data_IF_570157672924
#
_entry.id   IF_570157672924
#
_cell.length_a   1.000
_cell.length_b   1.000
_cell.length_c   1.000
_cell.angle_alpha   90.00
_cell.angle_beta   90.00
_cell.angle_gamma   90.00
#
_symmetry.space_group_name_H-M   'P 1'
#
loop_
_entity.id
_entity.type
_entity.pdbx_description
1 polymer ?
#
# COMPACT_ATOMS: atom_id res chain seq x y z
N UNK A 1 -17.59 4.22 52.10
CA UNK A 1 -15.84 3.59 52.16
C UNK A 1 -15.77 3.82 50.43
N UNK A 2 -15.42 4.97 49.55
CA UNK A 2 -15.27 4.54 48.44
C UNK A 2 -13.90 3.82 48.08
N UNK A 3 -13.37 3.46 47.45
CA UNK A 3 -12.39 3.44 46.51
C UNK A 3 -12.09 2.20 45.38
N UNK A 4 -12.19 2.04 44.54
CA UNK A 4 -11.97 1.04 42.97
C UNK A 4 -11.10 1.78 42.47
N UNK A 5 -9.69 1.96 42.69
CA UNK A 5 -8.85 2.08 41.83
C UNK A 5 -8.59 2.01 40.62
N UNK A 6 -8.51 2.62 39.37
CA UNK A 6 -8.36 2.32 37.84
C UNK A 6 -7.29 2.80 37.86
N UNK A 7 -6.55 2.45 37.87
CA UNK A 7 -5.29 2.89 36.85
C UNK A 7 -5.15 3.78 35.25
N UNK A 8 -4.67 5.18 35.00
CA UNK A 8 -5.08 5.54 33.95
C UNK A 8 -4.03 4.82 33.18
N UNK A 9 -4.51 4.73 32.02
CA UNK A 9 -3.71 3.99 30.60
C UNK A 9 -3.21 5.56 30.27
N UNK A 10 -2.11 5.66 30.05
CA UNK A 10 -1.05 6.86 29.19
C UNK A 10 -1.19 6.15 28.27
N UNK A 11 -2.31 6.73 26.87
CA UNK A 11 -1.29 6.76 25.71
C UNK A 11 -0.97 8.04 25.26
N UNK A 12 0.25 7.72 25.48
CA UNK A 12 1.30 8.62 25.16
C UNK A 12 1.24 8.71 23.64
N UNK A 13 0.48 10.09 23.16
CA UNK A 13 0.70 10.43 21.95
C UNK A 13 1.68 10.76 21.80
N UNK A 14 2.85 10.43 21.55
CA UNK A 14 3.75 10.80 20.71
C UNK A 14 3.88 11.36 19.27
N UNK A 15 4.02 13.15 19.76
CA UNK A 15 4.14 13.44 18.07
C UNK A 15 4.60 12.85 16.94
N UNK A 16 4.23 12.02 16.01
CA UNK A 16 5.11 11.58 14.66
C UNK A 16 6.12 13.42 14.10
N UNK A 17 7.01 13.26 14.13
CA UNK A 17 8.04 13.92 13.69
C UNK A 17 7.84 14.14 11.86
N UNK A 18 7.21 14.78 11.25
CA UNK A 18 7.46 15.07 9.67
C UNK A 18 8.65 15.35 9.30
N UNK A 19 9.73 16.17 10.29
CA UNK A 19 10.57 16.78 9.36
C UNK A 19 11.75 15.70 8.97
N UNK A 20 11.76 14.28 8.75
CA UNK A 20 12.26 13.76 8.07
C UNK A 20 11.60 13.13 6.78
N UNK A 21 10.91 13.85 6.50
CA UNK A 21 10.08 13.83 5.09
C UNK A 21 10.66 14.71 4.19
N UNK A 22 12.14 14.96 4.15
CA UNK A 22 12.77 15.98 2.76
C UNK A 22 13.04 15.14 2.07
N UNK A 23 11.94 15.05 0.73
CA UNK A 23 12.55 14.94 -0.32
C UNK A 23 13.66 15.97 -1.05
N UNK A 24 14.72 16.19 -0.28
CA UNK A 24 15.70 16.61 -0.97
C UNK A 24 15.89 15.92 -2.45
N UNK A 25 15.44 16.04 -2.94
CA UNK A 25 16.06 16.14 -4.93
C UNK A 25 17.71 15.36 -4.74
N UNK A 26 17.96 14.43 -5.82
CA UNK A 26 18.25 14.29 -6.89
C UNK A 26 18.13 13.23 -7.95
N UNK A 27 17.50 13.33 -9.27
CA UNK A 27 17.88 12.45 -9.95
C UNK A 27 16.29 11.52 -10.11
N UNK A 28 15.95 11.73 -11.44
CA UNK A 28 14.88 10.36 -12.22
C UNK A 28 15.84 8.96 -12.08
N UNK A 29 15.98 8.44 -10.76
CA UNK A 29 16.71 6.74 -10.87
C UNK A 29 15.80 6.07 -9.74
N UNK A 30 15.59 5.04 -10.04
CA UNK A 30 15.31 3.73 -9.23
C UNK A 30 14.89 3.97 -8.13
N UNK A 31 14.01 4.61 -7.61
CA UNK A 31 13.31 4.89 -5.87
C UNK A 31 12.68 3.57 -5.96
N UNK A 32 13.28 2.37 -4.72
CA UNK A 32 12.92 1.06 -4.13
C UNK A 32 11.97 1.38 -3.59
N UNK A 33 10.88 1.07 -3.58
CA UNK A 33 9.50 1.26 -2.52
C UNK A 33 10.32 0.77 -1.27
N UNK A 34 9.96 2.03 -0.24
CA UNK A 34 10.56 1.83 1.26
C UNK A 34 9.76 0.48 1.57
N UNK A 35 11.18 -0.62 2.20
CA UNK A 35 10.85 -1.78 2.61
C UNK A 35 10.18 -1.90 4.24
N UNK A 36 8.70 -2.67 3.93
CA UNK A 36 7.79 -3.24 5.27
C UNK A 36 8.99 -3.42 6.48
N UNK A 37 8.98 -2.74 7.32
CA UNK A 37 9.84 -3.02 8.66
C UNK A 37 9.20 -4.75 9.47
N UNK A 38 7.71 -4.41 9.10
CA UNK A 38 7.22 -5.33 10.32
C UNK A 38 6.80 -5.14 11.28
N UNK A 39 6.93 -3.74 12.02
CA UNK A 39 6.34 -3.15 13.14
C UNK A 39 4.97 -2.48 13.33
N UNK A 40 4.00 -3.31 13.74
CA UNK A 40 2.71 -3.00 13.89
C UNK A 40 2.80 -1.15 14.33
N UNK A 41 3.63 -1.04 15.19
CA UNK A 41 3.85 0.36 15.90
C UNK A 41 3.81 1.70 14.59
N UNK A 42 4.18 1.35 13.44
CA UNK A 42 5.00 2.43 12.23
C UNK A 42 4.00 1.87 11.50
N UNK A 43 2.45 0.69 11.22
CA UNK A 43 1.80 0.51 10.31
C UNK A 43 1.15 1.41 9.79
N UNK A 44 0.79 3.24 10.27
CA UNK A 44 -0.03 4.00 10.01
C UNK A 44 0.69 4.47 9.19
N UNK A 45 2.25 4.89 9.71
CA UNK A 45 3.02 5.37 9.00
C UNK A 45 3.77 4.93 7.68
N UNK A 46 3.66 3.85 7.75
CA UNK A 46 4.06 2.82 6.61
C UNK A 46 2.53 2.96 5.07
N UNK A 47 1.32 2.82 5.50
CA UNK A 47 0.08 3.31 4.83
C UNK A 47 0.52 4.73 3.99
N UNK A 48 1.13 5.87 5.02
CA UNK A 48 1.33 7.10 3.99
C UNK A 48 2.50 7.09 3.23
N UNK A 49 3.06 5.90 3.72
CA UNK A 49 4.14 6.11 2.59
C UNK A 49 4.06 5.45 1.50
N UNK A 50 3.54 4.26 1.63
CA UNK A 50 2.55 3.27 0.33
C UNK A 50 1.91 4.40 0.02
N UNK A 51 1.07 5.19 -0.08
CA UNK A 51 0.33 5.81 -0.08
C UNK A 51 0.62 6.71 -1.33
N UNK A 52 1.62 7.54 -0.89
CA UNK A 52 2.56 8.80 -1.10
C UNK A 52 3.58 8.06 -2.48
N UNK A 53 3.89 7.10 -2.51
CA UNK A 53 4.88 6.19 -3.22
C UNK A 53 3.97 5.86 -4.35
N UNK A 54 2.57 5.29 -4.07
CA UNK A 54 1.81 4.89 -5.35
C UNK A 54 0.82 6.29 -6.27
N UNK A 55 0.43 6.58 -4.95
CA UNK A 55 -0.54 8.16 -6.11
C UNK A 55 0.84 8.74 -6.82
N UNK A 56 1.96 8.79 -6.29
CA UNK A 56 3.32 9.55 -7.16
C UNK A 56 3.39 8.73 -8.99
N UNK A 57 2.65 7.71 -8.79
CA UNK A 57 3.24 6.81 -9.58
C UNK A 57 1.95 6.87 -10.63
N UNK A 58 0.96 6.58 -10.08
CA UNK A 58 -0.22 7.08 -10.75
C UNK A 58 -1.31 7.16 -9.53
N UNK A 59 -2.39 7.82 -10.05
CA UNK A 59 -3.46 8.43 -9.20
C UNK A 59 -3.87 6.34 -8.93
N UNK A 60 -4.76 6.22 -10.37
CA UNK A 60 -6.09 5.14 -10.52
C UNK A 60 -5.34 3.49 -9.95
N UNK A 61 -4.18 3.77 -9.44
CA UNK A 61 -3.19 2.73 -8.63
C UNK A 61 -4.10 2.60 -7.28
N UNK A 62 -3.98 3.86 -6.42
CA UNK A 62 -4.31 3.60 -5.17
C UNK A 62 -6.20 3.51 -4.81
N UNK A 63 -6.41 3.86 -5.77
CA UNK A 63 -8.27 3.49 -6.36
C UNK A 63 -8.15 1.67 -6.22
N UNK A 64 -7.24 0.81 -6.53
CA UNK A 64 -7.42 -0.63 -6.54
C UNK A 64 -6.84 -1.11 -5.51
N UNK A 65 -5.84 -0.42 -4.67
CA UNK A 65 -5.64 -0.58 -3.46
C UNK A 65 -7.34 -0.46 -2.49
N UNK A 66 -7.29 0.69 -2.67
CA UNK A 66 -8.82 0.96 -1.39
C UNK A 66 -9.74 0.12 -1.97
N UNK A 67 -10.27 -0.04 -3.24
CA UNK A 67 -11.41 -0.66 -3.43
C UNK A 67 -11.46 -2.30 -3.84
N UNK A 68 -10.11 -2.48 -4.39
CA UNK A 68 -9.97 -3.82 -4.36
C UNK A 68 -10.24 -3.59 -6.37
N UNK A 69 -9.95 -5.18 -6.47
CA UNK A 69 -10.46 -5.16 -8.23
C UNK A 69 -11.44 -6.17 -8.26
N UNK A 70 -12.53 -5.34 -9.25
CA UNK A 70 -13.87 -5.69 -9.29
C UNK A 70 -14.04 -6.92 -10.47
N UNK A 71 -12.54 -7.70 -11.42
CA UNK A 71 -12.67 -8.21 -12.15
C UNK A 71 -12.99 -9.91 -11.65
N UNK A 72 -13.62 -10.69 -12.24
CA UNK A 72 -14.34 -11.99 -12.60
C UNK A 72 -13.41 -13.05 -13.05
N UNK A 73 -13.56 -14.06 -12.38
CA UNK A 73 -12.58 -15.05 -12.72
C UNK A 73 -10.83 -15.16 -12.61
N UNK A 74 -10.52 -14.47 -11.66
CA UNK A 74 -9.33 -14.31 -10.74
C UNK A 74 -8.78 -15.50 -10.04
N UNK A 75 -8.08 -16.27 -10.98
CA UNK A 75 -7.69 -17.34 -9.78
C UNK A 75 -6.84 -16.44 -8.25
N UNK A 76 -6.64 -17.39 -7.29
CA UNK A 76 -6.42 -17.05 -6.01
C UNK A 76 -4.93 -16.48 -6.40
N UNK A 77 -4.16 -16.45 -7.07
CA UNK A 77 -2.96 -14.93 -7.16
C UNK A 77 -4.01 -14.41 -7.94
N UNK A 78 -4.66 -13.93 -8.02
CA UNK A 78 -5.03 -12.88 -9.13
C UNK A 78 -4.91 -12.38 -10.20
N UNK A 79 -4.72 -13.72 -11.10
CA UNK A 79 -4.44 -14.08 -12.36
C UNK A 79 -5.70 -14.52 -13.21
N UNK A 80 -5.49 -13.97 -14.69
CA UNK A 80 -6.99 -14.42 -15.96
C UNK A 80 -6.38 -15.22 -16.26
N UNK A 81 -6.95 -16.55 -17.10
CA UNK A 81 -6.42 -17.68 -17.89
C UNK A 81 -6.40 -16.57 -19.29
N UNK A 82 -5.61 -17.00 -20.25
CA UNK A 82 -5.04 -16.82 -21.90
C UNK A 82 -6.67 -16.27 -21.98
N UNK A 83 -7.80 -17.26 -21.92
CA UNK A 83 -9.12 -16.89 -22.64
C UNK A 83 -9.87 -15.86 -22.24
N UNK A 84 -10.15 -16.03 -20.56
CA UNK A 84 -10.65 -14.46 -20.16
C UNK A 84 -9.56 -13.14 -20.26
N UNK A 85 -8.91 -13.23 -20.57
CA UNK A 85 -8.12 -11.92 -20.57
C UNK A 85 -8.11 -11.57 -21.92
N UNK A 86 -8.34 -12.34 -22.91
CA UNK A 86 -8.47 -11.90 -24.45
C UNK A 86 -10.10 -11.30 -24.38
N UNK A 87 -10.80 -11.83 -23.57
CA UNK A 87 -12.32 -11.34 -23.57
C UNK A 87 -12.49 -10.18 -23.04
N UNK A 88 -11.38 -9.39 -21.94
CA UNK A 88 -11.32 -7.85 -21.01
C UNK A 88 -11.63 -6.62 -22.32
N UNK A 89 -12.15 -5.80 -22.21
CA UNK A 89 -12.86 -4.74 -22.04
C UNK A 89 -11.44 -3.83 -22.37
N UNK A 90 -11.31 -2.37 -22.96
CA UNK A 90 -10.16 -2.12 -22.55
C UNK A 90 -10.07 -1.18 -21.42
N UNK A 91 -11.23 -0.96 -20.87
CA UNK A 91 -11.34 -0.52 -19.30
C UNK A 91 -11.16 -1.75 -18.43
N UNK A 92 -11.38 -2.50 -19.02
CA UNK A 92 -11.16 -3.99 -17.59
C UNK A 92 -9.23 -4.36 -17.82
N UNK A 93 -8.74 -3.87 -19.19
CA UNK A 93 -7.71 -4.18 -19.49
C UNK A 93 -6.49 -3.22 -18.55
N UNK A 94 -6.84 -2.14 -18.38
CA UNK A 94 -6.41 -1.09 -17.43
C UNK A 94 -6.26 -1.82 -15.95
N UNK A 95 -7.59 -1.84 -15.74
CA UNK A 95 -7.89 -2.37 -14.16
C UNK A 95 -7.00 -3.72 -13.74
N UNK A 96 -7.09 -4.37 -14.95
CA UNK A 96 -5.94 -5.72 -14.58
C UNK A 96 -4.44 -5.32 -14.79
N UNK A 97 -3.84 -4.67 -15.54
CA UNK A 97 -2.87 -4.04 -15.63
C UNK A 97 -1.92 -3.13 -13.75
N UNK A 98 -3.07 -2.37 -13.89
CA UNK A 98 -3.43 -1.46 -12.65
C UNK A 98 -2.92 -2.53 -11.57
N UNK A 99 -4.22 -3.77 -11.40
CA UNK A 99 -3.82 -4.93 -10.15
C UNK A 99 -2.54 -5.59 -10.36
N UNK A 100 -1.73 -5.97 -11.35
CA UNK A 100 -0.71 -6.01 -11.33
C UNK A 100 0.57 -5.60 -10.69
N UNK A 101 0.37 -4.23 -11.72
CA UNK A 101 1.62 -3.18 -11.14
C UNK A 101 1.68 -2.54 -9.40
N UNK A 102 0.00 -2.48 -9.33
CA UNK A 102 0.16 -2.82 -7.33
C UNK A 102 0.26 -3.94 -6.82
N UNK A 103 0.54 -4.88 -6.99
CA UNK A 103 0.92 -6.22 -6.20
C UNK A 103 2.75 -6.07 -6.56
N UNK A 104 2.89 -5.90 -7.54
CA UNK A 104 4.32 -5.78 -7.70
C UNK A 104 5.16 -4.87 -7.14
N UNK A 105 4.47 -3.62 -6.92
CA UNK A 105 5.13 -2.88 -5.54
C UNK A 105 5.12 -3.55 -4.37
N UNK A 106 3.68 -3.48 -3.43
CA UNK A 106 3.26 -4.32 -2.66
C UNK A 106 4.73 -5.43 -1.78
N UNK A 107 4.79 -6.16 -3.16
CA UNK A 107 5.43 -7.49 -2.97
C UNK A 107 6.59 -7.00 -2.28
N UNK A 108 7.23 -6.15 -3.95
CA UNK A 108 8.75 -5.74 -3.90
C UNK A 108 8.90 -4.94 -2.64
N UNK A 109 7.83 -4.31 -1.81
CA UNK A 109 8.20 -3.47 -1.00
C UNK A 109 8.10 -4.87 0.52
N UNK A 110 7.81 -5.90 0.61
CA UNK A 110 7.90 -7.08 1.55
C UNK A 110 9.13 -7.36 1.17
N UNK A 111 9.77 -7.37 2.48
CA UNK A 111 11.54 -8.39 2.17
C UNK A 111 10.94 -9.82 1.97
N UNK A 112 11.75 -10.00 0.76
CA UNK A 112 11.83 -11.59 0.86
C UNK A 112 13.39 -12.14 1.48
N UNK A 113 13.96 -12.60 2.46
CA UNK A 113 15.13 -12.94 2.99
C UNK A 113 15.31 -13.89 2.26
#
# INVERSE_FOLDING_TARGET
>A
MSGNTSEPVNNTNVPFNYDNINPTHSDHSSRKSSIFNGDASTFEWWKDIIYSHITSIDYDLWDVVEEGVTLKNLNETGRLSIADRKLLSNADKKIYMNHHKVKDIIVGAIKHE
#
